data_IF_241360009910
#
_entry.id   IF_241360009910
#
_cell.length_a   1.000
_cell.length_b   1.000
_cell.length_c   1.000
_cell.angle_alpha   90.00
_cell.angle_beta   90.00
_cell.angle_gamma   90.00
#
_symmetry.space_group_name_H-M   'P 1'
#
loop_
_entity.id
_entity.type
_entity.pdbx_description
1 polymer ?
#
# COMPACT_ATOMS: atom_id res chain seq x y z
N UNK A 1 53.56 -62.15 -17.73
CA UNK A 1 53.07 -61.42 -19.62
C UNK A 1 52.35 -60.46 -19.33
N UNK A 2 52.41 -58.69 -19.12
CA UNK A 2 51.68 -57.56 -19.61
C UNK A 2 51.13 -57.99 -20.95
N UNK A 3 50.18 -57.04 -21.52
CA UNK A 3 49.23 -56.10 -20.88
C UNK A 3 47.66 -55.83 -21.35
N UNK A 4 46.77 -55.38 -20.94
CA UNK A 4 46.01 -54.30 -21.62
C UNK A 4 44.93 -53.92 -21.28
N UNK A 5 44.18 -52.87 -20.62
CA UNK A 5 44.36 -51.79 -21.00
C UNK A 5 43.67 -50.44 -20.62
N UNK A 6 44.27 -50.01 -19.52
CA UNK A 6 43.80 -48.60 -19.27
C UNK A 6 42.46 -48.25 -19.14
N UNK A 7 42.15 -46.08 -18.85
CA UNK A 7 42.10 -46.18 -17.38
C UNK A 7 40.89 -45.33 -17.43
N UNK A 8 40.44 -45.30 -16.00
CA UNK A 8 39.68 -43.49 -15.73
C UNK A 8 39.25 -43.73 -14.11
N UNK A 9 40.42 -43.17 -12.61
CA UNK A 9 40.60 -41.95 -13.07
C UNK A 9 38.99 -40.93 -12.79
N UNK A 10 38.89 -40.15 -11.95
CA UNK A 10 38.92 -40.15 -10.21
C UNK A 10 37.67 -40.12 -9.76
N UNK A 11 37.93 -39.90 -8.29
CA UNK A 11 37.52 -39.15 -6.94
C UNK A 11 36.12 -39.09 -6.77
N UNK A 12 35.87 -39.94 -5.79
CA UNK A 12 34.71 -39.19 -4.59
C UNK A 12 34.70 -38.23 -3.92
N UNK A 13 33.98 -37.65 -2.74
CA UNK A 13 33.30 -38.32 -2.12
C UNK A 13 31.83 -37.62 -1.65
N UNK A 14 30.87 -38.27 -1.52
CA UNK A 14 30.20 -38.11 -0.41
C UNK A 14 30.40 -36.99 0.77
N UNK A 15 29.77 -36.26 1.12
CA UNK A 15 29.09 -35.34 1.59
C UNK A 15 27.56 -34.87 2.13
N UNK A 16 26.96 -35.30 2.83
CA UNK A 16 26.19 -34.71 3.92
C UNK A 16 24.48 -34.72 3.62
N UNK A 17 24.01 -35.78 3.77
CA UNK A 17 22.50 -35.44 4.35
C UNK A 17 22.29 -34.27 5.58
N UNK A 18 22.03 -33.21 5.31
CA UNK A 18 21.23 -31.96 6.47
C UNK A 18 20.18 -31.90 5.90
N UNK A 19 19.17 -32.60 6.78
CA UNK A 19 17.27 -32.05 6.98
C UNK A 19 17.67 -30.29 7.36
N UNK A 20 17.11 -30.12 5.81
CA UNK A 20 16.40 -28.29 6.40
C UNK A 20 14.81 -28.80 6.45
N UNK A 21 14.71 -29.56 6.84
CA UNK A 21 12.77 -28.74 7.42
C UNK A 21 12.87 -27.65 7.79
N UNK A 22 12.74 -26.79 6.84
CA UNK A 22 12.85 -25.10 6.99
C UNK A 22 11.85 -25.04 6.23
N UNK A 23 10.76 -24.73 7.42
CA UNK A 23 9.32 -23.80 7.39
C UNK A 23 8.93 -23.71 5.58
N UNK A 24 8.13 -24.74 4.97
CA UNK A 24 7.25 -24.36 4.16
C UNK A 24 5.79 -23.71 4.84
N UNK A 25 6.05 -22.94 5.09
CA UNK A 25 4.74 -21.72 5.57
C UNK A 25 4.61 -20.33 5.08
N UNK A 26 3.47 -20.44 4.04
CA UNK A 26 3.01 -19.16 3.94
C UNK A 26 3.56 -18.47 3.04
N UNK A 27 3.28 -18.90 1.34
CA UNK A 27 2.93 -18.18 0.17
C UNK A 27 1.56 -18.06 0.29
N UNK A 28 1.02 -17.16 1.42
CA UNK A 28 -0.51 -16.66 1.00
C UNK A 28 -0.01 -15.78 0.14
N UNK A 29 -0.53 -15.85 -1.03
CA UNK A 29 -0.62 -15.02 -2.26
C UNK A 29 -0.82 -12.90 -1.57
N UNK A 30 0.53 -12.55 -1.46
CA UNK A 30 0.13 -11.41 -1.00
C UNK A 30 -0.45 -10.88 -2.66
N UNK A 31 -1.32 -10.15 -3.34
CA UNK A 31 -1.72 -9.29 -3.80
C UNK A 31 -1.20 -7.64 -3.71
N UNK A 32 0.18 -7.99 -4.16
CA UNK A 32 0.58 -6.63 -4.38
C UNK A 32 -0.48 -5.57 -5.04
N UNK A 33 -0.49 -4.40 -4.59
CA UNK A 33 -1.17 -3.69 -5.12
C UNK A 33 -0.79 -3.19 -6.14
N UNK A 34 -0.75 -2.79 -7.54
CA UNK A 34 0.05 -2.50 -8.32
C UNK A 34 0.68 -1.43 -8.30
N UNK A 35 1.75 -0.82 -9.02
CA UNK A 35 2.33 0.81 -8.78
C UNK A 35 1.23 1.38 -9.25
N UNK A 36 0.57 1.07 -10.34
CA UNK A 36 -0.84 2.05 -10.29
C UNK A 36 -1.87 2.22 -9.75
N UNK A 37 -2.26 0.69 -8.85
CA UNK A 37 -3.41 0.97 -7.48
C UNK A 37 -2.45 2.30 -6.22
N UNK A 38 -1.08 1.78 -6.03
CA UNK A 38 -0.64 2.49 -5.21
C UNK A 38 -0.62 4.15 -5.47
N UNK A 39 -0.40 4.71 -6.60
CA UNK A 39 -0.52 5.85 -7.74
C UNK A 39 -1.92 6.50 -7.37
N UNK A 40 -2.76 5.59 -7.67
CA UNK A 40 -4.46 6.48 -7.40
C UNK A 40 -4.81 5.99 -5.99
N UNK A 41 -4.03 5.01 -4.76
CA UNK A 41 -4.48 5.42 -3.27
C UNK A 41 -3.91 6.62 -3.33
N UNK A 42 -2.45 7.30 -3.39
CA UNK A 42 -1.54 8.24 -2.98
C UNK A 42 -2.58 9.32 -3.63
N UNK A 43 -3.27 9.42 -4.60
CA UNK A 43 -3.44 10.49 -5.01
C UNK A 43 -4.65 10.79 -4.56
N UNK A 44 -5.53 10.10 -4.26
CA UNK A 44 -7.17 9.90 -3.54
C UNK A 44 -6.88 10.77 -2.22
N UNK A 45 -5.43 10.03 -1.51
CA UNK A 45 -5.47 10.48 0.26
C UNK A 45 -4.95 11.84 -0.02
N UNK A 46 -3.96 12.32 -1.52
CA UNK A 46 -3.71 13.85 -1.48
C UNK A 46 -4.95 14.84 -1.50
N UNK A 47 -6.24 14.20 -2.29
CA UNK A 47 -7.53 14.93 -2.66
C UNK A 47 -8.03 15.10 -1.21
N UNK A 48 -8.44 13.81 -1.09
CA UNK A 48 -8.68 14.24 0.68
C UNK A 48 -8.48 14.66 1.62
N UNK A 49 -6.89 14.52 1.73
CA UNK A 49 -6.19 15.75 2.40
C UNK A 49 -6.81 17.38 2.46
N UNK A 50 -6.67 17.14 1.03
CA UNK A 50 -7.28 18.76 0.87
C UNK A 50 -8.09 19.54 0.81
N UNK A 51 -9.47 18.10 0.73
CA UNK A 51 -10.68 18.95 1.08
C UNK A 51 -10.87 18.71 2.15
N UNK A 52 -10.56 18.27 3.23
CA UNK A 52 -10.41 18.14 4.89
C UNK A 52 -10.23 19.30 5.51
N UNK A 53 -8.71 19.81 4.86
CA UNK A 53 -8.25 21.03 5.03
C UNK A 53 -8.80 22.31 4.72
N UNK A 54 -8.98 22.39 3.80
CA UNK A 54 -10.33 23.43 2.60
C UNK A 54 -11.53 23.87 3.37
N UNK A 55 -12.13 22.48 3.73
CA UNK A 55 -13.70 22.56 4.70
C UNK A 55 -13.27 22.77 6.43
N UNK A 56 -12.12 22.90 6.53
CA UNK A 56 -12.13 23.03 8.12
C UNK A 56 -12.65 21.59 8.87
N UNK A 57 -12.03 20.65 8.23
CA UNK A 57 -12.97 19.17 8.88
C UNK A 57 -12.09 18.98 9.68
N UNK A 58 -13.37 18.83 11.00
CA UNK A 58 -12.37 18.34 12.85
C UNK A 58 -12.35 16.79 12.72
N UNK A 59 -12.05 16.07 13.38
CA UNK A 59 -12.11 15.03 13.78
C UNK A 59 -13.51 14.04 14.22
N UNK A 60 -13.76 15.47 14.73
CA UNK A 60 -15.47 15.06 15.66
C UNK A 60 -16.39 15.29 14.51
N UNK A 61 -16.14 16.31 13.33
CA UNK A 61 -17.05 16.41 12.63
C UNK A 61 -17.32 15.11 11.37
N UNK A 62 -15.84 14.77 11.48
CA UNK A 62 -15.47 13.86 9.97
C UNK A 62 -16.46 12.10 10.98
N UNK A 63 -16.42 12.03 12.17
CA UNK A 63 -17.06 11.17 12.76
C UNK A 63 -18.63 10.98 12.45
N UNK A 64 -19.09 12.15 12.69
CA UNK A 64 -20.35 12.68 12.66
C UNK A 64 -20.94 12.46 10.81
N UNK A 65 -20.09 12.07 10.27
CA UNK A 65 -20.05 12.35 8.69
C UNK A 65 -20.10 10.90 8.48
N UNK A 66 -19.36 10.43 9.27
CA UNK A 66 -19.06 9.04 8.69
C UNK A 66 -19.83 7.82 9.47
N UNK A 67 -20.86 8.81 10.54
CA UNK A 67 -22.03 7.48 11.01
C UNK A 67 -21.14 6.53 12.28
N UNK A 68 -20.21 7.11 12.57
CA UNK A 68 -18.96 6.29 13.60
C UNK A 68 -19.06 7.09 14.48
N UNK A 69 -20.46 7.23 15.35
CA UNK A 69 -20.23 7.90 16.52
C UNK A 69 -20.43 7.07 18.02
N UNK A 70 -20.21 5.48 17.29
CA UNK A 70 -19.88 4.68 18.42
C UNK A 70 -18.76 4.23 18.27
N UNK A 71 -17.41 4.63 17.22
CA UNK A 71 -16.42 4.09 16.90
C UNK A 71 -15.29 5.21 18.08
N UNK A 72 -13.95 4.00 18.31
CA UNK A 72 -13.26 4.85 19.54
C UNK A 72 -12.65 5.72 18.65
N UNK A 73 -12.41 6.82 19.50
CA UNK A 73 -11.77 8.10 19.05
C UNK A 73 -10.08 7.98 18.31
N UNK A 74 -9.62 7.16 18.66
CA UNK A 74 -8.07 6.53 18.45
C UNK A 74 -8.05 6.13 16.84
N UNK A 75 -9.34 5.24 16.15
CA UNK A 75 -9.15 4.95 15.08
C UNK A 75 -9.83 5.64 14.09
N UNK A 76 -10.37 6.82 14.17
CA UNK A 76 -10.39 7.90 12.86
C UNK A 76 -9.02 8.82 13.20
N UNK A 77 -8.53 8.76 13.92
CA UNK A 77 -7.65 9.89 14.55
C UNK A 77 -6.54 9.20 13.32
N UNK A 78 -6.31 7.43 13.66
CA UNK A 78 -4.99 7.29 12.87
C UNK A 78 -5.46 7.30 11.29
N UNK A 79 -6.58 7.04 11.61
CA UNK A 79 -6.72 6.79 9.64
C UNK A 79 -6.67 8.34 9.11
N UNK A 80 -6.78 9.84 9.53
CA UNK A 80 -6.95 10.65 9.49
C UNK A 80 -5.21 11.56 9.23
N UNK A 81 -4.38 10.67 10.33
CA UNK A 81 -3.02 10.58 10.35
C UNK A 81 -2.55 10.21 8.78
N UNK A 82 -2.73 8.70 8.97
CA UNK A 82 -2.56 8.19 7.55
C UNK A 82 -2.79 9.34 6.05
N UNK A 83 -4.39 9.32 5.89
CA UNK A 83 -4.63 10.64 5.27
C UNK A 83 -3.46 11.63 4.64
N UNK A 84 -3.66 12.59 6.32
CA UNK A 84 -2.02 13.68 5.91
C UNK A 84 -0.57 13.48 5.46
N UNK A 85 -0.34 12.25 5.90
CA UNK A 85 0.76 11.57 5.70
C UNK A 85 0.70 11.08 4.52
N UNK A 86 -0.15 10.63 3.55
CA UNK A 86 -0.40 9.81 2.49
C UNK A 86 0.46 8.52 2.35
N UNK A 87 0.24 8.00 3.87
CA UNK A 87 0.20 6.34 3.99
C UNK A 87 -0.54 5.76 3.09
N UNK A 88 -0.44 5.64 2.42
CA UNK A 88 -0.85 4.26 1.56
C UNK A 88 -1.07 2.76 2.11
N UNK A 89 -0.01 2.45 2.97
CA UNK A 89 -0.28 0.96 3.86
C UNK A 89 -1.29 1.11 4.73
N UNK A 90 -1.69 2.08 5.29
CA UNK A 90 -2.54 2.35 6.53
C UNK A 90 -3.92 2.37 6.53
N UNK A 91 -4.32 2.65 5.16
CA UNK A 91 -5.64 2.61 4.37
C UNK A 91 -5.94 2.01 3.31
N UNK A 92 -7.26 1.53 3.40
CA UNK A 92 -7.46 0.83 2.36
C UNK A 92 -8.50 1.48 1.33
N UNK A 93 -8.23 1.53 -0.12
CA UNK A 93 -8.72 1.90 -1.24
C UNK A 93 -10.74 2.16 -0.61
N UNK A 94 -10.94 0.98 -0.05
CA UNK A 94 -12.56 0.92 -0.01
C UNK A 94 -12.57 2.06 1.14
N UNK A 95 -12.07 2.06 2.33
CA UNK A 95 -12.01 2.89 3.82
C UNK A 95 -12.07 4.26 2.79
N UNK A 96 -10.65 4.46 1.83
CA UNK A 96 -10.96 5.89 1.24
C UNK A 96 -12.23 6.11 1.02
N UNK A 97 -12.73 5.25 -0.14
CA UNK A 97 -14.16 5.54 -1.10
C UNK A 97 -15.02 6.15 -0.17
N UNK A 98 -15.86 5.83 1.41
CA UNK A 98 -16.22 5.56 2.73
C UNK A 98 -15.92 7.30 2.94
N UNK A 99 -15.00 7.98 2.81
CA UNK A 99 -14.84 9.15 3.16
C UNK A 99 -14.84 9.91 2.20
N UNK A 100 -14.50 9.69 1.05
CA UNK A 100 -15.37 10.34 0.02
C UNK A 100 -17.08 10.41 -0.38
N UNK A 101 -17.85 9.20 0.16
CA UNK A 101 -18.91 9.15 0.31
C UNK A 101 -19.36 10.13 0.97
N UNK A 102 -18.82 9.98 2.62
CA UNK A 102 -19.58 10.81 3.59
C UNK A 102 -18.99 12.74 3.52
N UNK A 103 -17.59 12.58 2.45
CA UNK A 103 -17.69 14.35 2.05
C UNK A 103 -18.74 14.32 0.78
N UNK A 104 -19.14 13.61 0.15
CA UNK A 104 -20.07 13.80 -0.91
C UNK A 104 -18.75 15.02 -2.05
N UNK A 105 -17.81 13.59 -2.22
CA UNK A 105 -17.00 14.27 -3.14
C UNK A 105 -16.76 12.98 -4.35
N UNK A 106 -16.19 13.25 -5.09
CA UNK A 106 -16.43 12.11 -6.18
C UNK A 106 -14.54 11.57 -5.99
N UNK A 107 -14.40 10.59 -6.12
CA UNK A 107 -12.70 10.01 -6.07
C UNK A 107 -12.06 10.49 -7.28
N UNK A 108 -12.64 10.56 -8.27
CA UNK A 108 -12.09 10.63 -9.57
C UNK A 108 -11.84 12.06 -9.89
N UNK A 109 -12.41 13.01 -9.45
CA UNK A 109 -12.16 14.28 -9.56
C UNK A 109 -11.10 14.61 -8.29
N UNK A 110 -11.16 14.39 -7.18
CA UNK A 110 -9.83 14.60 -6.79
C UNK A 110 -8.73 13.66 -6.90
N UNK A 111 -8.82 12.95 -7.64
CA UNK A 111 -7.43 12.02 -8.15
C UNK A 111 -7.29 13.14 -9.37
N UNK A 112 -8.05 13.47 -10.34
CA UNK A 112 -8.13 14.31 -11.36
C UNK A 112 -7.19 15.49 -11.31
N UNK A 113 -7.75 16.63 -9.98
CA UNK A 113 -7.59 17.69 -8.92
C UNK A 113 -6.20 17.43 -8.68
N UNK A 114 -5.72 16.19 -8.69
CA UNK A 114 -4.03 16.36 -7.99
C UNK A 114 -3.31 16.10 -9.15
N UNK A 115 -3.33 15.62 -9.95
CA UNK A 115 -2.77 14.90 -11.33
C UNK A 115 -2.70 17.01 -11.80
N UNK A 116 -3.89 17.63 -12.18
CA UNK A 116 -3.92 18.48 -13.00
C UNK A 116 -2.69 19.77 -11.95
N UNK A 117 -2.87 19.74 -10.68
CA UNK A 117 -1.99 20.47 -9.79
C UNK A 117 -0.68 20.41 -9.81
N UNK A 118 -0.70 18.63 -10.27
CA UNK A 118 1.08 18.16 -10.58
C UNK A 118 1.46 19.03 -12.06
N UNK A 119 0.45 19.15 -13.16
CA UNK A 119 0.67 19.50 -14.22
C UNK A 119 0.86 21.02 -14.73
N UNK A 120 0.21 21.80 -13.71
CA UNK A 120 0.21 22.84 -14.13
C UNK A 120 1.62 23.98 -13.73
N UNK A 121 2.50 23.37 -13.19
CA UNK A 121 4.02 24.08 -13.28
C UNK A 121 3.67 25.18 -11.68
N UNK A 122 4.83 25.30 -12.07
CA UNK A 122 5.37 26.53 -10.90
C UNK A 122 4.51 28.20 -11.65
N UNK A 123 3.66 28.38 -10.94
CA UNK A 123 3.28 30.11 -11.54
C UNK A 123 3.99 30.88 -11.13
N UNK A 124 5.08 31.12 -12.41
CA UNK A 124 5.82 32.53 -11.93
C UNK A 124 4.77 33.55 -11.85
N UNK A 125 4.75 34.26 -10.75
CA UNK A 125 4.87 35.96 -10.51
C UNK A 125 5.12 36.48 -10.01
#
# INVERSE_FOLDING_TARGET
>A
MEPNLAPRVSNAPNSTLVHASGASRQCRGSYRVSPQGAALNSSLMKGLAAVIKDRRLTAPQLRVLLGQLESRDSDLRDELAAIRSHDGDRITWKRLLVFCDAMKVEAGELIASVYLARTAGPRVH
#
